data_IF_754948909422
#
_entry.id   IF_754948909422
#
_cell.length_a   1.000
_cell.length_b   1.000
_cell.length_c   1.000
_cell.angle_alpha   90.00
_cell.angle_beta   90.00
_cell.angle_gamma   90.00
#
_symmetry.space_group_name_H-M   'P 1'
#
loop_
_entity.id
_entity.type
_entity.pdbx_description
1 polymer ?
#
# COMPACT_ATOMS: atom_id res chain seq x y z
N UNK A 1 12.47 -15.06 0.47
CA UNK A 1 11.01 -14.99 -0.17
C UNK A 1 10.78 -13.66 -0.55
N UNK A 2 9.76 -13.40 -1.68
CA UNK A 2 9.29 -12.32 -2.32
C UNK A 2 7.89 -12.64 -2.33
N UNK A 3 7.22 -11.50 -1.59
CA UNK A 3 5.65 -11.80 -1.89
C UNK A 3 5.22 -10.29 -3.36
N UNK A 4 4.64 -10.40 -3.75
CA UNK A 4 4.42 -9.40 -5.16
C UNK A 4 2.58 -9.44 -5.30
N UNK A 5 1.65 -8.73 -5.27
CA UNK A 5 0.36 -8.73 -5.21
C UNK A 5 -0.09 -7.16 -5.94
N UNK A 6 -0.99 -7.07 -7.07
CA UNK A 6 -1.51 -6.64 -7.85
C UNK A 6 -2.62 -6.33 -7.79
N UNK A 7 -3.56 -5.44 -7.05
CA UNK A 7 -4.56 -5.10 -7.34
C UNK A 7 -5.29 -4.67 -8.79
N UNK A 8 -6.44 -4.92 -9.56
CA UNK A 8 -6.98 -4.61 -10.12
C UNK A 8 -7.52 -3.23 -10.42
N UNK A 9 -7.88 -2.21 -9.63
CA UNK A 9 -7.93 -1.22 -9.75
C UNK A 9 -7.08 -0.21 -9.84
N UNK A 10 -5.57 -1.20 -9.73
CA UNK A 10 -4.44 0.03 -9.88
C UNK A 10 -3.22 0.16 -8.51
N UNK A 11 -3.39 -0.69 -7.92
CA UNK A 11 -2.27 -0.48 -7.03
C UNK A 11 -1.10 -2.43 -6.62
N UNK A 12 -0.34 -2.22 -6.21
CA UNK A 12 0.38 -3.28 -5.84
C UNK A 12 1.18 -2.98 -4.75
N UNK A 13 1.56 -4.16 -3.93
CA UNK A 13 2.33 -4.06 -3.00
C UNK A 13 3.21 -5.22 -3.13
N UNK A 14 4.42 -5.21 -2.69
CA UNK A 14 5.61 -6.32 -2.89
C UNK A 14 6.39 -6.18 -0.94
N UNK A 15 6.97 -7.35 -0.68
CA UNK A 15 7.56 -8.08 0.50
C UNK A 15 9.00 -8.12 -0.13
N UNK A 16 10.10 -7.48 0.20
CA UNK A 16 11.35 -7.97 -0.37
C UNK A 16 12.31 -8.76 0.92
N UNK A 17 13.43 -9.50 0.79
CA UNK A 17 14.20 -9.99 1.09
C UNK A 17 15.31 -9.50 1.28
N UNK A 18 16.27 -9.61 2.08
CA UNK A 18 17.77 -9.18 1.96
C UNK A 18 18.25 -7.81 1.42
N UNK A 19 17.40 -6.81 1.47
CA UNK A 19 17.37 -5.38 1.04
C UNK A 19 18.72 -5.13 2.02
N UNK A 20 19.44 -3.79 0.75
CA UNK A 20 20.64 -2.98 1.19
C UNK A 20 20.23 -2.85 2.23
N UNK A 21 19.18 -1.78 2.88
CA UNK A 21 18.85 -0.79 4.16
C UNK A 21 18.41 -1.91 5.18
N UNK A 22 17.81 -3.02 5.12
CA UNK A 22 17.51 -3.58 5.66
C UNK A 22 16.98 -4.77 5.51
N UNK A 23 16.52 -5.99 6.09
CA UNK A 23 16.23 -7.37 6.22
C UNK A 23 15.00 -7.31 5.47
N UNK A 24 14.32 -6.61 5.66
CA UNK A 24 12.96 -6.86 5.11
C UNK A 24 12.56 -5.21 4.53
N UNK A 25 12.09 -5.16 3.29
CA UNK A 25 11.31 -3.70 2.60
C UNK A 25 9.88 -4.20 2.02
N UNK A 26 8.91 -3.24 2.30
CA UNK A 26 7.50 -3.75 1.73
C UNK A 26 7.85 -2.19 0.76
N UNK A 27 6.85 -2.78 -0.07
CA UNK A 27 7.24 -0.99 -1.36
C UNK A 27 5.67 -0.98 -1.67
N UNK A 28 4.93 -0.13 -1.53
CA UNK A 28 3.34 -0.38 -2.37
C UNK A 28 3.48 1.30 -3.22
N UNK A 29 2.28 1.00 -3.73
CA UNK A 29 1.89 2.05 -4.54
C UNK A 29 0.45 2.17 -5.52
N UNK A 30 0.24 3.59 -5.45
CA UNK A 30 -1.18 3.44 -6.66
C UNK A 30 -0.87 4.01 -7.87
N UNK A 31 -1.21 3.70 -8.70
CA UNK A 31 -0.39 4.08 -9.98
C UNK A 31 -0.74 5.73 -10.11
N UNK A 32 -0.49 6.35 -10.31
CA UNK A 32 -0.44 8.40 -10.49
C UNK A 32 -0.65 8.49 -8.88
N UNK A 33 -0.96 8.01 -7.78
CA UNK A 33 -1.18 8.92 -6.48
C UNK A 33 -0.03 8.45 -5.57
N UNK A 34 0.69 7.84 -5.73
CA UNK A 34 1.75 7.62 -4.36
C UNK A 34 2.85 6.29 -4.93
N UNK A 35 3.69 6.05 -3.81
CA UNK A 35 4.78 5.31 -4.07
C UNK A 35 5.88 5.52 -2.60
N UNK A 36 5.01 4.10 -1.50
CA UNK A 36 5.77 4.44 -0.24
C UNK A 36 6.53 2.92 0.06
N UNK A 37 7.62 2.82 0.52
CA UNK A 37 8.28 2.17 0.96
C UNK A 37 8.70 2.15 2.75
N UNK A 38 8.58 1.06 2.84
CA UNK A 38 8.94 0.86 4.64
C UNK A 38 9.85 -0.22 4.70
N UNK A 39 10.62 -0.15 6.16
CA UNK A 39 11.61 -0.86 6.21
C UNK A 39 11.36 -1.88 7.76
N UNK A 40 11.90 -3.29 7.80
CA UNK A 40 11.54 -3.88 8.66
C UNK A 40 12.96 -4.86 9.19
N UNK A 41 13.41 -4.97 10.55
CA UNK A 41 14.30 -5.88 10.76
C UNK A 41 13.79 -6.79 11.08
N UNK A 42 12.76 -7.45 11.49
CA UNK A 42 11.88 -8.59 11.83
C UNK A 42 10.76 -9.13 10.94
N UNK A 43 11.02 -10.29 10.71
CA UNK A 43 10.33 -11.18 9.46
C UNK A 43 8.84 -11.26 10.04
N UNK A 44 8.20 -11.40 11.06
CA UNK A 44 6.82 -11.34 11.72
C UNK A 44 6.45 -10.03 11.50
N UNK A 45 7.36 -8.87 12.48
CA UNK A 45 6.75 -7.61 11.95
C UNK A 45 6.36 -6.96 10.55
N UNK A 46 7.32 -7.60 9.92
CA UNK A 46 7.30 -7.77 7.92
C UNK A 46 6.11 -8.28 7.59
N UNK A 47 5.33 -9.30 7.95
CA UNK A 47 4.04 -10.21 7.12
C UNK A 47 3.31 -9.69 8.10
N UNK A 48 3.02 -9.27 9.26
CA UNK A 48 2.34 -8.76 9.77
C UNK A 48 1.51 -7.23 8.90
N UNK A 49 2.42 -6.16 8.90
CA UNK A 49 2.72 -5.27 8.48
C UNK A 49 2.17 -4.80 6.74
N UNK A 50 2.50 -6.10 6.06
CA UNK A 50 2.62 -6.42 4.72
C UNK A 50 0.76 -6.70 4.48
N UNK A 51 0.34 -7.39 5.34
CA UNK A 51 -0.84 -7.90 5.20
C UNK A 51 -2.11 -6.83 5.80
N UNK A 52 -1.14 -5.76 6.53
CA UNK A 52 -2.42 -4.16 7.06
C UNK A 52 -2.20 -3.48 6.08
N UNK A 53 -0.95 -3.30 5.47
CA UNK A 53 -1.27 -2.62 4.29
C UNK A 53 -1.88 -2.67 2.92
N UNK A 54 -1.44 -4.51 2.50
CA UNK A 54 -2.42 -4.71 1.32
C UNK A 54 -3.86 -4.78 1.89
N UNK A 55 -4.32 -5.15 2.94
CA UNK A 55 -5.75 -4.55 2.86
C UNK A 55 -6.48 -3.46 3.30
N UNK A 56 -5.70 -2.20 3.74
CA UNK A 56 -5.72 -0.78 3.48
C UNK A 56 -5.91 -0.45 2.02
N UNK A 57 -4.81 -0.71 1.38
CA UNK A 57 -4.63 -0.31 0.11
C UNK A 57 -6.26 -1.04 -0.58
N UNK A 58 -6.74 -2.02 -0.71
CA UNK A 58 -7.39 -2.45 -1.16
C UNK A 58 -9.04 -1.98 -0.84
N UNK A 59 -8.89 -1.67 0.26
CA UNK A 59 -9.79 -0.93 1.06
C UNK A 59 -10.39 0.45 0.53
N UNK A 60 -8.84 1.15 -0.03
CA UNK A 60 -9.21 2.86 -0.41
C UNK A 60 -9.65 2.65 -1.48
N UNK A 61 -9.00 1.79 -2.81
CA UNK A 61 -9.22 1.60 -4.28
C UNK A 61 -10.30 0.88 -4.46
N UNK A 62 -11.22 0.38 -3.41
CA UNK A 62 -12.66 0.09 -3.74
C UNK A 62 -13.54 1.61 -3.28
N UNK A 63 -13.07 2.10 -2.05
CA UNK A 63 -14.03 2.95 -1.69
C UNK A 63 -13.99 4.40 -2.82
N UNK A 64 -12.62 4.27 -3.12
CA UNK A 64 -12.61 5.46 -4.28
C UNK A 64 -13.34 4.89 -5.71
N UNK A 65 -13.41 3.45 -6.28
CA UNK A 65 -14.26 3.49 -7.12
C UNK A 65 -15.42 3.14 -6.80
N UNK A 66 -16.26 3.01 -5.54
CA UNK A 66 -17.52 3.29 -5.65
C UNK A 66 -18.03 4.76 -5.81
N UNK A 67 -16.84 5.98 -5.52
CA UNK A 67 -17.62 7.13 -5.72
C UNK A 67 -16.94 7.54 -7.09
N UNK A 68 -16.30 7.22 -8.30
CA UNK A 68 -15.85 7.35 -9.74
C UNK A 68 -16.83 7.87 -10.32
N UNK A 69 -17.58 7.87 -10.46
CA UNK A 69 -18.81 8.39 -11.04
C UNK A 69 -18.76 10.05 -10.96
N UNK A 70 -18.60 10.59 -9.70
CA UNK A 70 -18.39 11.98 -8.92
C UNK A 70 -17.53 12.58 -9.07
N UNK A 71 -17.09 13.56 -8.44
CA UNK A 71 -15.58 14.13 -8.09
C UNK A 71 -15.45 13.87 -7.08
N UNK A 72 -16.25 13.16 -6.45
CA UNK A 72 -16.03 12.65 -4.68
C UNK A 72 -14.80 11.87 -4.87
N UNK A 73 -14.57 10.71 -5.91
CA UNK A 73 -13.68 9.76 -5.76
C UNK A 73 -12.16 10.38 -6.54
N UNK A 74 -12.09 11.34 -6.73
CA UNK A 74 -10.87 12.05 -6.49
C UNK A 74 -10.35 12.25 -4.96
N UNK A 75 -11.39 12.82 -4.34
CA UNK A 75 -10.84 13.46 -3.01
C UNK A 75 -10.89 12.29 -2.16
N UNK A 76 -11.69 11.04 -2.48
CA UNK A 76 -11.72 9.78 -1.45
C UNK A 76 -10.26 9.52 -1.55
N UNK A 77 -9.53 8.98 -2.69
CA UNK A 77 -8.72 9.09 -3.51
C UNK A 77 -7.07 9.90 -2.04
N UNK A 78 -7.62 11.09 -2.58
CA UNK A 78 -6.43 12.21 -2.19
C UNK A 78 -6.25 11.98 -0.43
N UNK A 79 -7.95 12.04 0.20
CA UNK A 79 -7.71 11.68 1.64
C UNK A 79 -7.39 10.63 1.88
N UNK A 80 -7.20 9.21 1.29
CA UNK A 80 -7.09 8.21 1.67
C UNK A 80 -5.72 7.59 1.75
N UNK A 81 -5.34 8.62 0.66
CA UNK A 81 -3.60 8.13 0.48
C UNK A 81 -3.19 8.73 1.78
N UNK A 82 -3.05 10.30 2.42
CA UNK A 82 -2.92 10.91 3.23
C UNK A 82 -2.71 10.33 4.92
N UNK A 83 -4.00 9.29 4.47
CA UNK A 83 -4.75 8.50 6.03
C UNK A 83 -3.49 7.13 5.70
N UNK A 84 -3.83 6.63 4.50
CA UNK A 84 -2.58 5.25 4.43
C UNK A 84 -1.03 5.84 4.96
N UNK A 85 -0.57 6.87 4.20
CA UNK A 85 0.92 7.48 4.69
C UNK A 85 0.85 7.69 6.12
N UNK A 86 0.16 8.51 7.47
CA UNK A 86 -0.28 8.85 8.47
C UNK A 86 0.20 7.03 9.13
N UNK A 87 -0.45 6.06 9.06
CA UNK A 87 -0.54 4.74 9.40
C UNK A 87 0.04 3.94 8.93
N UNK A 88 0.78 4.22 8.33
CA UNK A 88 1.84 3.53 7.44
C UNK A 88 3.34 4.40 7.20
N UNK A 89 3.80 5.21 8.12
CA UNK A 89 5.04 5.99 7.65
C UNK A 89 6.20 5.09 7.38
#
# INVERSE_FOLDING_TARGET
MVRDEEHSLGARISLEHECRVAPFAITCGIYGWMLHTRYFWSEDKAETQYEAMRDALAALLEAADETADVDGGRQVMMEGVSKFVEMFP
#
